data_IF_494128502196
#
_entry.id   IF_494128502196
#
_cell.length_a   1.000
_cell.length_b   1.000
_cell.length_c   1.000
_cell.angle_alpha   90.00
_cell.angle_beta   90.00
_cell.angle_gamma   90.00
#
_symmetry.space_group_name_H-M   'P 1'
#
loop_
_entity.id
_entity.type
_entity.pdbx_description
1 polymer ?
#
# COMPACT_ATOMS: atom_id res chain seq x y z
N UNK A 1 -16.83 -7.60 -30.45
CA UNK A 1 -16.50 -7.33 -29.49
C UNK A 1 -14.91 -7.47 -29.80
N UNK A 2 -13.78 -6.81 -29.39
CA UNK A 2 -12.69 -6.82 -29.08
C UNK A 2 -12.26 -6.91 -27.98
N UNK A 3 -11.24 -7.61 -27.39
CA UNK A 3 -10.51 -7.61 -26.23
C UNK A 3 -9.39 -6.89 -25.98
N UNK A 4 -8.98 -5.43 -25.75
CA UNK A 4 -8.27 -4.86 -24.96
C UNK A 4 -7.37 -5.09 -23.68
N UNK A 5 -6.24 -5.75 -23.41
CA UNK A 5 -5.91 -5.52 -22.23
C UNK A 5 -5.13 -4.66 -21.78
N UNK A 6 -4.79 -3.77 -20.70
CA UNK A 6 -4.06 -3.38 -20.31
C UNK A 6 -2.94 -4.41 -18.94
N UNK A 7 -1.56 -3.54 -18.92
CA UNK A 7 -0.61 -4.36 -17.90
C UNK A 7 -0.42 -3.34 -17.38
N UNK A 8 -0.24 -4.05 -15.75
CA UNK A 8 0.70 -3.14 -14.50
C UNK A 8 1.63 -3.89 -14.05
N UNK A 9 2.72 -3.30 -14.07
CA UNK A 9 3.82 -3.25 -13.40
C UNK A 9 4.67 -2.72 -12.55
N UNK A 10 4.08 -2.69 -10.97
CA UNK A 10 4.84 -1.99 -9.99
C UNK A 10 6.41 -2.28 -10.36
N UNK A 11 7.13 -1.11 -10.01
CA UNK A 11 8.87 -0.91 -10.34
C UNK A 11 9.60 -1.84 -9.53
N UNK A 12 8.91 -2.63 -8.10
CA UNK A 12 9.55 -3.42 -7.40
C UNK A 12 9.37 -4.53 -7.40
N UNK A 13 8.58 -4.60 -7.86
CA UNK A 13 7.62 -6.49 -8.24
C UNK A 13 7.77 -6.88 -9.80
N UNK A 14 8.19 -8.22 -9.89
CA UNK A 14 8.81 -9.05 -11.18
C UNK A 14 7.26 -9.00 -11.49
N UNK A 15 6.05 -9.00 -10.79
CA UNK A 15 4.79 -9.74 -11.13
C UNK A 15 3.65 -8.52 -11.97
N UNK A 16 3.26 -8.90 -12.79
CA UNK A 16 2.32 -8.05 -13.52
C UNK A 16 0.91 -8.51 -13.47
N UNK A 17 0.01 -7.40 -13.33
CA UNK A 17 -1.38 -7.45 -13.10
C UNK A 17 -1.95 -6.81 -14.33
N UNK A 18 -3.12 -7.48 -14.78
CA UNK A 18 -3.78 -7.35 -15.99
C UNK A 18 -5.41 -7.06 -15.47
N UNK A 19 -5.83 -6.18 -16.38
CA UNK A 19 -7.28 -5.71 -16.46
C UNK A 19 -7.90 -5.54 -17.62
N UNK A 20 -8.87 -6.53 -17.96
CA UNK A 20 -9.56 -6.26 -19.50
C UNK A 20 -10.95 -5.55 -19.76
N UNK A 21 -10.77 -4.82 -21.35
CA UNK A 21 -12.13 -4.47 -21.62
C UNK A 21 -11.75 -5.24 -22.89
N UNK A 22 -13.88 -5.35 -23.08
CA UNK A 22 -14.71 -5.58 -23.92
C UNK A 22 -15.15 -4.35 -24.99
N UNK A 23 -14.30 -4.05 -25.77
CA UNK A 23 -14.29 -2.66 -26.69
C UNK A 23 -15.41 -2.94 -28.04
N UNK A 24 -16.63 -2.12 -28.29
CA UNK A 24 -17.03 -2.16 -29.52
C UNK A 24 -16.45 -1.10 -30.66
N UNK A 25 -16.43 -1.29 -32.12
CA UNK A 25 -16.05 -0.01 -32.59
C UNK A 25 -16.11 1.03 -32.61
N UNK A 26 -17.19 1.39 -32.16
CA UNK A 26 -17.71 2.87 -31.44
C UNK A 26 -16.46 3.02 -30.62
N UNK A 27 -16.53 2.05 -29.51
CA UNK A 27 -15.43 2.49 -28.52
C UNK A 27 -14.20 2.51 -28.87
N UNK A 28 -13.34 2.03 -29.86
CA UNK A 28 -12.32 1.60 -30.23
C UNK A 28 -12.34 3.26 -31.06
N UNK A 29 -12.70 3.84 -31.87
CA UNK A 29 -12.75 5.00 -32.15
C UNK A 29 -12.95 6.33 -31.39
N UNK A 30 -13.64 5.85 -29.92
CA UNK A 30 -13.48 6.82 -29.48
C UNK A 30 -13.26 6.38 -27.86
N UNK A 31 -12.15 6.24 -27.61
CA UNK A 31 -11.80 5.26 -26.12
C UNK A 31 -12.49 6.35 -24.76
N UNK A 32 -12.04 7.22 -25.35
CA UNK A 32 -12.33 8.43 -23.69
C UNK A 32 -13.50 8.00 -23.31
N UNK A 33 -14.38 7.98 -24.42
CA UNK A 33 -15.85 7.71 -23.66
C UNK A 33 -16.39 6.53 -22.56
N UNK A 34 -15.26 5.57 -23.11
CA UNK A 34 -15.82 4.61 -22.09
C UNK A 34 -15.10 4.35 -20.47
N UNK A 35 -13.85 5.51 -20.85
CA UNK A 35 -13.55 5.55 -18.97
C UNK A 35 -14.48 6.70 -18.01
N UNK A 36 -15.72 6.28 -17.93
CA UNK A 36 -16.70 6.73 -17.09
C UNK A 36 -16.13 6.79 -15.38
N UNK A 37 -16.92 7.15 -14.63
CA UNK A 37 -16.24 7.10 -13.32
C UNK A 37 -16.23 5.80 -12.90
N UNK A 38 -17.88 5.10 -12.84
CA UNK A 38 -17.55 3.98 -12.44
C UNK A 38 -16.23 3.06 -13.20
N UNK A 39 -15.94 2.78 -14.29
CA UNK A 39 -15.18 1.89 -14.91
C UNK A 39 -13.87 2.18 -14.18
N UNK A 40 -13.50 3.70 -14.15
CA UNK A 40 -12.26 4.27 -13.49
C UNK A 40 -12.04 3.46 -12.07
N UNK A 41 -13.05 3.62 -11.22
CA UNK A 41 -13.12 3.23 -9.88
C UNK A 41 -13.20 1.63 -9.74
N UNK A 42 -13.62 1.00 -11.09
CA UNK A 42 -13.69 -0.40 -10.97
C UNK A 42 -11.99 -1.06 -11.34
N UNK A 43 -11.55 -0.44 -12.47
CA UNK A 43 -9.94 0.00 -12.59
C UNK A 43 -8.72 -0.14 -11.60
N UNK A 44 -9.06 1.12 -10.82
CA UNK A 44 -8.46 0.88 -9.50
C UNK A 44 -8.44 -0.18 -8.72
N UNK A 45 -10.24 -0.25 -8.17
CA UNK A 45 -10.27 -1.57 -7.06
C UNK A 45 -9.52 -2.74 -7.71
N UNK A 46 -9.66 -3.15 -8.95
CA UNK A 46 -9.20 -4.62 -9.62
C UNK A 46 -7.80 -4.33 -9.58
N UNK A 47 -7.10 -3.51 -9.72
CA UNK A 47 -5.82 -3.21 -9.82
C UNK A 47 -5.02 -2.95 -8.50
N UNK A 48 -5.55 -2.41 -7.61
CA UNK A 48 -5.37 -2.54 -6.30
C UNK A 48 -5.32 -3.64 -5.72
N UNK A 49 -6.50 -4.51 -6.14
CA UNK A 49 -6.92 -5.97 -5.01
C UNK A 49 -5.94 -6.95 -5.38
N UNK A 50 -5.55 -6.89 -6.55
CA UNK A 50 -4.69 -7.74 -7.24
C UNK A 50 -3.17 -7.44 -7.36
N UNK A 51 -2.69 -6.18 -7.03
CA UNK A 51 -1.16 -5.79 -6.66
C UNK A 51 -0.78 -5.23 -4.99
N UNK A 52 -2.18 -5.53 -4.08
CA UNK A 52 -1.98 -4.92 -3.19
C UNK A 52 -1.36 -3.57 -3.10
N UNK A 53 -0.96 -2.81 -3.77
CA UNK A 53 -0.59 -1.53 -3.71
C UNK A 53 -1.57 -0.37 -3.90
N UNK A 54 -1.30 0.39 -3.52
CA UNK A 54 -2.06 1.70 -3.81
C UNK A 54 -2.14 2.45 -4.54
N UNK A 55 -3.39 2.67 -5.71
CA UNK A 55 -3.78 3.64 -6.86
C UNK A 55 -4.55 4.85 -6.64
N UNK A 56 -3.37 5.72 -6.83
CA UNK A 56 -3.93 6.87 -6.18
C UNK A 56 -4.56 7.76 -7.66
N UNK A 57 -5.43 8.97 -7.63
CA UNK A 57 -5.72 9.21 -8.78
C UNK A 57 -4.94 9.94 -9.74
N UNK A 58 -3.49 10.45 -9.67
CA UNK A 58 -2.60 10.51 -10.45
C UNK A 58 -2.09 9.41 -10.89
N UNK A 59 -1.76 8.29 -10.34
CA UNK A 59 -1.15 7.08 -10.86
C UNK A 59 -2.71 6.20 -11.95
N UNK A 60 -3.76 6.63 -11.95
CA UNK A 60 -4.86 5.67 -12.02
C UNK A 60 -5.31 7.17 -13.36
N UNK A 61 -4.86 8.34 -13.53
CA UNK A 61 -5.27 9.33 -14.64
C UNK A 61 -3.66 8.61 -15.67
N UNK A 62 -2.72 8.25 -15.00
CA UNK A 62 -1.78 7.46 -16.11
C UNK A 62 -2.04 6.65 -16.71
N UNK A 63 -2.35 5.84 -16.19
CA UNK A 63 -2.56 4.34 -16.65
C UNK A 63 -4.10 4.61 -17.83
N UNK A 64 -5.05 5.41 -17.17
CA UNK A 64 -5.89 5.93 -18.15
C UNK A 64 -5.64 6.52 -19.81
N UNK A 65 -4.61 7.65 -19.27
CA UNK A 65 -4.45 8.60 -20.65
C UNK A 65 -3.39 7.26 -21.66
N UNK A 66 -2.39 6.42 -20.72
CA UNK A 66 -1.26 5.31 -21.71
C UNK A 66 -2.13 4.70 -22.39
N UNK A 67 -3.90 3.84 -21.70
CA UNK A 67 -4.45 3.08 -22.50
C UNK A 67 -5.14 4.03 -23.08
N UNK A 68 -5.71 5.00 -23.30
CA UNK A 68 -6.66 5.63 -24.48
C UNK A 68 -5.79 5.73 -25.33
N UNK A 69 -4.07 6.40 -25.12
CA UNK A 69 -3.44 6.21 -26.59
C UNK A 69 -3.22 5.20 -27.11
N UNK A 70 -3.08 4.18 -26.52
CA UNK A 70 -2.55 2.56 -27.55
C UNK A 70 -3.87 2.04 -27.90
N UNK A 71 -4.97 2.23 -27.17
CA UNK A 71 -6.47 1.89 -27.86
C UNK A 71 -5.96 3.23 -29.38
N UNK A 72 -6.03 4.56 -29.11
CA UNK A 72 -6.25 5.30 -30.82
C UNK A 72 -4.92 5.00 -31.44
N UNK A 73 -3.91 4.15 -31.34
CA UNK A 73 -2.76 3.98 -31.82
C UNK A 73 -3.10 2.50 -32.44
N UNK A 74 -4.39 1.31 -32.18
CA UNK A 74 -4.55 0.31 -32.22
C UNK A 74 -3.74 -0.72 -31.80
N UNK A 75 -3.40 -0.43 -30.39
CA UNK A 75 -2.58 -1.54 -29.71
C UNK A 75 -3.90 -1.92 -28.84
N UNK A 76 -4.28 -3.12 -29.26
CA UNK A 76 -4.69 -4.23 -28.48
C UNK A 76 -3.79 -4.94 -26.45
N UNK A 77 -3.27 -3.94 -26.58
CA UNK A 77 -1.70 -4.47 -25.37
C UNK A 77 -1.07 -3.43 -24.69
N UNK A 78 -1.60 -3.08 -23.60
CA UNK A 78 -1.05 -1.94 -23.28
C UNK A 78 -0.02 -2.05 -22.26
N UNK A 79 1.04 -1.72 -21.80
CA UNK A 79 1.67 -1.97 -20.78
C UNK A 79 2.22 -0.71 -19.97
N UNK A 80 2.21 -0.45 -18.45
CA UNK A 80 3.29 0.57 -17.69
C UNK A 80 3.91 0.55 -16.46
N UNK A 81 4.86 0.39 -15.90
CA UNK A 81 5.08 0.32 -15.23
C UNK A 81 5.32 1.76 -14.17
N UNK A 82 4.98 1.23 -12.78
CA UNK A 82 4.09 2.22 -11.77
C UNK A 82 4.98 2.12 -10.83
N UNK A 83 5.94 3.29 -9.96
CA UNK A 83 6.02 2.94 -8.43
C UNK A 83 4.85 3.48 -7.49
N UNK A 84 4.80 2.33 -7.28
CA UNK A 84 3.12 2.02 -6.62
C UNK A 84 3.51 1.72 -4.72
N UNK A 85 3.12 2.06 -4.13
CA UNK A 85 3.29 1.87 -2.45
C UNK A 85 2.07 0.90 -1.70
N UNK A 86 3.11 0.22 -0.80
CA UNK A 86 1.75 -1.21 -0.53
C UNK A 86 0.69 -0.82 0.05
N UNK A 87 -0.70 -1.03 -0.55
CA UNK A 87 -1.61 -0.65 0.41
C UNK A 87 -1.95 -0.28 1.58
N UNK A 88 -0.85 -1.55 2.40
CA UNK A 88 -1.19 -1.45 4.01
C UNK A 88 -0.39 0.01 4.55
N UNK A 89 0.76 -0.02 3.93
CA UNK A 89 1.65 1.30 4.48
C UNK A 89 0.58 2.48 4.20
N UNK A 90 -0.12 2.68 3.74
CA UNK A 90 -1.38 4.18 2.77
C UNK A 90 -1.96 3.80 4.13
N UNK A 91 -2.78 3.10 4.65
CA UNK A 91 -3.41 2.80 5.82
C UNK A 91 -3.35 2.28 7.05
N UNK A 92 -1.42 2.28 7.64
CA UNK A 92 -1.15 2.03 9.01
C UNK A 92 -1.24 2.74 9.86
N UNK A 93 -1.91 4.13 9.44
CA UNK A 93 -2.60 4.96 10.61
C UNK A 93 -3.95 4.52 11.29
N UNK A 94 -4.73 3.67 10.52
CA UNK A 94 -5.98 2.88 10.57
C UNK A 94 -5.73 1.69 11.58
N UNK A 95 -4.95 1.25 11.66
CA UNK A 95 -4.60 0.04 12.02
C UNK A 95 -4.41 -0.01 13.57
N UNK A 96 -5.53 -1.05 13.99
CA UNK A 96 -6.09 -0.72 16.03
C UNK A 96 -4.95 -1.68 16.56
N UNK A 97 -4.09 -2.16 17.24
CA UNK A 97 -3.67 -2.45 17.76
C UNK A 97 -4.62 -3.43 18.69
N UNK A 98 -4.52 -4.86 18.58
CA UNK A 98 -5.33 -5.52 19.22
C UNK A 98 -4.88 -6.42 20.70
N UNK A 99 -3.52 -5.93 20.89
CA UNK A 99 -3.10 -6.14 22.12
C UNK A 99 -3.09 -6.00 23.16
N UNK A 100 -2.90 -6.50 24.60
CA UNK A 100 -2.96 -6.21 25.78
C UNK A 100 -1.99 -4.42 25.55
N UNK A 101 -2.68 -2.80 25.44
CA UNK A 101 -2.47 -1.97 25.57
C UNK A 101 -2.31 -1.56 27.22
N UNK A 102 -3.13 -2.39 28.71
CA UNK A 102 -3.09 -2.35 29.48
C UNK A 102 -1.03 -1.28 30.00
N UNK A 103 -1.30 -0.63 30.38
CA UNK A 103 0.01 -0.21 31.23
C UNK A 103 0.29 -1.55 32.71
N UNK A 104 1.09 -2.21 32.02
CA UNK A 104 1.47 -3.06 33.67
C UNK A 104 1.02 -2.39 34.94
N UNK A 105 0.57 -3.24 35.91
CA UNK A 105 0.65 -2.29 37.02
C UNK A 105 2.19 -2.20 37.57
N UNK A 106 2.60 -1.33 37.91
CA UNK A 106 3.77 -1.16 38.54
C UNK A 106 3.57 -1.98 40.13
N UNK A 107 4.51 -3.18 39.82
CA UNK A 107 4.61 -3.17 41.53
C UNK A 107 5.79 -3.05 42.49
N UNK A 108 5.37 -2.38 43.37
CA UNK A 108 6.63 -1.70 44.41
C UNK A 108 7.38 -3.41 44.44
N UNK A 109 8.62 -2.98 44.38
CA UNK A 109 9.66 -4.57 44.75
C UNK A 109 10.13 -4.56 46.26
N UNK A 110 9.40 -5.63 46.69
CA UNK A 110 9.23 -6.03 47.77
C UNK A 110 10.76 -6.06 48.52
N UNK A 111 10.87 -4.72 49.42
CA UNK A 111 12.03 -4.27 50.06
C UNK A 111 12.44 -4.98 51.54
N UNK A 112 11.38 -6.32 51.96
CA UNK A 112 11.33 -6.58 53.38
C UNK A 112 12.35 -7.08 53.55
N UNK A 113 12.97 -8.42 52.49
CA UNK A 113 14.03 -8.91 53.06
C UNK A 113 15.61 -8.39 52.42
N UNK A 114 15.48 -7.14 52.06
CA UNK A 114 16.95 -6.14 52.08
C UNK A 114 17.01 -5.11 53.15
N UNK A 115 18.16 -6.14 53.82
CA UNK A 115 18.79 -5.75 54.91
C UNK A 115 20.38 -5.48 54.66
N UNK A 116 21.13 -4.30 54.83
CA UNK A 116 22.25 -3.84 54.68
C UNK A 116 23.27 -4.59 55.22
N UNK A 117 23.91 -5.05 54.31
CA UNK A 117 25.05 -6.71 54.73
C UNK A 117 25.85 -6.28 55.52
N UNK A 118 26.52 -4.83 55.05
CA UNK A 118 27.63 -4.29 55.90
C UNK A 118 27.89 -2.51 55.53
N UNK A 119 28.24 -1.39 55.84
CA UNK A 119 28.53 -0.58 55.41
C UNK A 119 29.83 -0.45 56.49
N UNK A 120 30.81 -0.26 55.37
CA UNK A 120 32.10 0.09 56.01
C UNK A 120 32.62 0.76 56.00
N UNK A 121 32.25 2.23 56.42
CA UNK A 121 32.83 3.30 56.64
C UNK A 121 34.57 3.18 56.72
N UNK A 122 35.28 3.32 56.51
CA UNK A 122 36.81 4.02 56.54
C UNK A 122 36.97 4.60 57.54
N UNK A 123 37.26 4.46 58.81
CA UNK A 123 38.05 4.92 59.64
C UNK A 123 38.84 6.30 59.30
N UNK A 124 38.21 7.65 59.89
CA UNK A 124 38.70 8.89 59.16
C UNK A 124 39.89 9.44 60.18
N UNK A 125 40.93 9.20 59.38
CA UNK A 125 41.98 9.69 60.05
C UNK A 125 41.99 10.86 60.08
N UNK A 126 42.34 11.80 61.57
CA UNK A 126 42.50 12.91 61.79
C UNK A 126 44.29 13.25 61.67
N UNK A 127 44.90 14.02 60.64
CA UNK A 127 46.09 14.35 60.90
C UNK A 127 46.34 15.48 61.37
#
# INVERSE_FOLDING_TARGET
MVKYTFHLQPKDSPERYSYTLDLNPSQEDMPEQIFTPAIKEDIRATLQKLSLSAIKDHQLNNIIQTWIKDIREGYRFSSLTLNLRLLIEENIDQLQEMGNQEIPKIIDPDLSDLEPEFGMLPPLNFI
#
